data_IF_095293399921
#
_entry.id   IF_095293399921
#
_cell.length_a   1.000
_cell.length_b   1.000
_cell.length_c   1.000
_cell.angle_alpha   90.00
_cell.angle_beta   90.00
_cell.angle_gamma   90.00
#
_symmetry.space_group_name_H-M   'P 1'
#
loop_
_entity.id
_entity.type
_entity.pdbx_description
1 polymer ?
#
# COMPACT_ATOMS: atom_id res chain seq x y z
N UNK A 1 10.42 -11.20 -9.28
CA UNK A 1 10.38 -10.25 -7.58
C UNK A 1 9.45 -11.21 -7.13
N UNK A 2 9.71 -11.84 -5.47
CA UNK A 2 9.33 -12.66 -4.67
C UNK A 2 8.47 -11.62 -3.70
N UNK A 3 7.28 -11.08 -3.68
CA UNK A 3 6.45 -10.17 -2.93
C UNK A 3 5.09 -10.22 -2.65
N UNK A 4 5.67 -10.16 -1.07
CA UNK A 4 4.43 -10.19 -0.09
C UNK A 4 3.58 -9.43 0.60
N UNK A 5 1.89 -9.43 0.16
CA UNK A 5 1.19 -8.09 -0.12
C UNK A 5 0.33 -8.76 1.53
N UNK A 6 0.72 -7.66 2.05
CA UNK A 6 -0.04 -7.68 3.47
C UNK A 6 -1.59 -7.21 2.83
N UNK A 7 -2.68 -8.00 3.31
CA UNK A 7 -3.85 -7.41 2.71
C UNK A 7 -4.67 -7.98 1.36
N UNK A 8 -3.85 -8.57 1.01
CA UNK A 8 -3.75 -9.24 -0.60
C UNK A 8 -5.53 -9.53 -1.13
N UNK A 9 -5.98 -9.93 0.12
CA UNK A 9 -7.57 -10.28 -0.37
C UNK A 9 -8.31 -9.05 -0.18
N UNK A 10 -7.71 -8.17 -0.05
CA UNK A 10 -8.85 -6.91 0.12
C UNK A 10 -9.29 -6.22 -1.05
N UNK A 11 -10.07 -4.96 -0.91
CA UNK A 11 -10.41 -4.84 -2.62
C UNK A 11 -9.46 -4.18 -3.59
N UNK A 12 -8.65 -3.33 -3.24
CA UNK A 12 -6.76 -2.80 -3.52
C UNK A 12 -5.79 -3.75 -3.43
N UNK A 13 -5.61 -4.72 -2.36
CA UNK A 13 -4.56 -5.85 -2.58
C UNK A 13 -4.66 -6.45 -3.33
N UNK A 14 -5.97 -7.31 -3.56
CA UNK A 14 -6.47 -8.12 -4.74
C UNK A 14 -5.71 -7.97 -6.19
N UNK A 15 -5.83 -6.33 -6.41
CA UNK A 15 -5.79 -5.91 -7.76
C UNK A 15 -4.33 -5.47 -7.52
N UNK A 16 -3.56 -5.34 -6.52
CA UNK A 16 -1.93 -5.08 -6.04
C UNK A 16 -1.32 -6.70 -6.56
N UNK A 17 -1.89 -7.77 -5.93
CA UNK A 17 -1.81 -9.16 -6.39
C UNK A 17 -1.93 -9.69 -7.90
N UNK A 18 -2.94 -9.27 -8.64
CA UNK A 18 -3.06 -8.90 -9.76
C UNK A 18 -2.32 -8.57 -10.62
N UNK A 19 -1.86 -7.51 -10.78
CA UNK A 19 -0.55 -6.42 -11.38
C UNK A 19 0.42 -7.25 -11.10
N UNK A 20 0.94 -7.54 -9.97
CA UNK A 20 2.40 -8.52 -9.67
C UNK A 20 2.64 -9.62 -10.63
N UNK A 21 1.37 -10.71 -10.71
CA UNK A 21 1.49 -11.71 -11.15
C UNK A 21 1.55 -11.27 -13.05
N UNK A 22 0.65 -10.47 -13.44
CA UNK A 22 0.65 -9.98 -14.64
C UNK A 22 1.99 -9.59 -15.45
N UNK A 23 2.83 -8.84 -14.40
CA UNK A 23 4.54 -8.18 -14.33
C UNK A 23 5.31 -9.30 -14.50
N UNK A 24 4.86 -10.20 -14.05
CA UNK A 24 5.50 -11.80 -13.88
C UNK A 24 6.50 -11.80 -12.49
N UNK A 25 5.64 -11.02 -11.69
CA UNK A 25 6.24 -11.71 -10.09
C UNK A 25 5.97 -12.47 -9.62
N UNK A 26 6.21 -13.19 -8.75
CA UNK A 26 5.72 -13.98 -7.55
C UNK A 26 4.76 -13.40 -6.61
N UNK A 27 3.84 -13.53 -6.67
CA UNK A 27 2.97 -12.63 -5.39
C UNK A 27 2.93 -13.63 -4.41
N UNK A 28 2.83 -13.23 -3.38
CA UNK A 28 2.43 -13.89 -1.65
C UNK A 28 1.34 -13.14 -0.79
N UNK A 29 -0.05 -13.58 -0.92
CA UNK A 29 -1.21 -12.96 -0.56
C UNK A 29 -1.28 -13.46 0.87
N UNK A 30 -1.17 -12.28 1.70
CA UNK A 30 -1.87 -12.91 3.00
C UNK A 30 -3.41 -12.25 3.32
N UNK A 31 -3.76 -13.24 4.04
CA UNK A 31 -5.37 -13.42 3.89
C UNK A 31 -5.90 -13.76 5.16
N UNK A 32 -6.64 -13.08 5.89
CA UNK A 32 -7.00 -13.45 7.10
C UNK A 32 -8.37 -14.20 7.26
N UNK A 33 -9.24 -14.47 6.27
CA UNK A 33 -9.85 -15.23 5.99
C UNK A 33 -9.72 -16.32 5.47
N UNK A 34 -9.52 -18.09 4.98
CA UNK A 34 -9.74 -18.51 4.73
C UNK A 34 -10.13 -18.95 2.77
N UNK A 35 -11.36 -18.50 3.49
CA UNK A 35 -12.47 -18.67 2.23
C UNK A 35 -11.80 -17.24 1.02
N UNK A 36 -11.00 -17.18 1.15
CA UNK A 36 -9.92 -16.12 0.15
C UNK A 36 -9.20 -16.90 -0.23
N UNK A 37 -8.51 -18.10 -0.18
CA UNK A 37 -7.35 -18.56 -0.73
C UNK A 37 -7.52 -18.94 -1.73
N UNK A 38 -9.09 -19.65 -2.49
CA UNK A 38 -9.45 -20.45 -3.80
C UNK A 38 -9.12 -19.01 -4.85
N UNK A 39 -9.79 -17.74 -4.41
CA UNK A 39 -9.57 -16.76 -5.43
C UNK A 39 -8.67 -16.10 -6.00
N UNK A 40 -7.38 -16.01 -4.86
CA UNK A 40 -5.83 -15.64 -4.56
C UNK A 40 -4.86 -16.59 -5.64
N UNK A 41 -5.42 -18.10 -5.07
CA UNK A 41 -4.62 -19.17 -5.92
C UNK A 41 -5.35 -19.35 -7.45
N UNK A 42 -6.45 -18.67 -7.38
CA UNK A 42 -7.09 -18.26 -9.41
C UNK A 42 -5.82 -16.92 -10.03
N UNK A 43 -5.81 -16.22 -9.08
CA UNK A 43 -4.73 -15.14 -9.93
C UNK A 43 -3.84 -15.35 -10.19
N UNK A 44 -3.02 -17.05 -9.35
CA UNK A 44 -1.62 -17.33 -9.55
C UNK A 44 -0.78 -16.67 -8.50
N UNK A 45 -1.10 -16.10 -7.46
CA UNK A 45 -0.68 -16.09 -6.43
C UNK A 45 -0.13 -17.06 -5.31
N UNK A 46 0.60 -17.52 -4.17
CA UNK A 46 0.80 -17.80 -3.40
C UNK A 46 -0.20 -17.59 -2.05
N UNK A 47 -0.70 -17.93 -1.08
CA UNK A 47 -1.17 -17.72 -0.03
C UNK A 47 -0.72 -18.11 0.99
N UNK A 48 -0.95 -16.89 2.53
CA UNK A 48 -0.55 -17.18 3.63
C UNK A 48 -1.48 -16.79 4.69
N UNK A 49 -2.00 -17.47 5.54
CA UNK A 49 -2.81 -17.21 6.01
C UNK A 49 -2.36 -16.49 7.82
N UNK A 50 -2.85 -15.08 7.52
CA UNK A 50 -1.69 -14.07 8.32
C UNK A 50 -2.97 -12.85 9.13
N UNK A 51 -3.32 -12.49 10.34
CA UNK A 51 -4.08 -11.61 10.27
C UNK A 51 -3.72 -10.30 11.33
N UNK A 52 -3.45 -9.13 11.15
CA UNK A 52 -3.03 -8.04 11.06
C UNK A 52 -3.03 -8.07 12.85
N UNK A 53 -4.30 -8.35 13.43
CA UNK A 53 -4.53 -8.37 15.14
C UNK A 53 -3.61 -9.51 15.67
N UNK A 54 -4.21 -10.90 15.24
CA UNK A 54 -4.13 -11.84 16.22
C UNK A 54 -2.26 -12.72 15.55
N UNK A 55 -1.74 -12.18 14.52
CA UNK A 55 -0.67 -13.01 14.07
C UNK A 55 0.58 -11.87 14.78
N UNK A 56 1.57 -12.35 15.43
CA UNK A 56 2.94 -12.16 16.04
C UNK A 56 3.54 -11.36 15.20
N UNK A 57 4.82 -10.72 15.60
CA UNK A 57 5.88 -10.10 14.60
C UNK A 57 7.10 -11.14 13.97
N UNK A 58 7.20 -12.38 14.67
CA UNK A 58 7.57 -13.60 14.34
C UNK A 58 7.01 -14.33 13.56
N UNK A 59 5.66 -14.47 13.02
CA UNK A 59 5.03 -15.12 11.97
C UNK A 59 4.79 -14.12 10.92
N UNK A 60 5.27 -12.73 10.81
CA UNK A 60 5.08 -12.03 9.75
C UNK A 60 6.39 -12.13 9.46
N UNK A 61 7.48 -12.17 9.87
CA UNK A 61 8.96 -12.62 9.62
C UNK A 61 9.39 -13.91 9.39
N UNK A 62 8.49 -15.05 9.63
CA UNK A 62 8.95 -16.02 9.51
C UNK A 62 8.62 -16.20 7.90
N UNK A 63 7.28 -15.54 7.28
CA UNK A 63 6.49 -15.25 5.86
C UNK A 63 6.92 -14.80 4.87
N UNK A 64 8.10 -13.49 5.40
CA UNK A 64 8.70 -12.97 4.59
C UNK A 64 10.52 -13.28 4.57
N UNK A 65 10.78 -13.93 4.96
CA UNK A 65 11.91 -14.79 4.84
C UNK A 65 12.22 -14.91 3.31
N UNK A 66 12.86 -14.89 2.30
CA UNK A 66 13.43 -15.19 0.79
C UNK A 66 12.41 -14.02 -0.12
N UNK A 67 11.74 -13.29 0.59
CA UNK A 67 11.06 -12.42 -0.01
C UNK A 67 12.14 -10.78 -0.43
N UNK A 68 11.55 -10.47 -1.83
CA UNK A 68 12.23 -9.33 -2.05
C UNK A 68 12.18 -8.13 -1.82
N UNK A 69 10.75 -8.02 -1.71
CA UNK A 69 9.79 -6.97 -0.76
C UNK A 69 8.52 -6.81 0.01
N UNK A 70 8.33 -6.03 0.55
CA UNK A 70 7.28 -6.35 1.07
C UNK A 70 5.92 -5.16 0.69
N UNK A 71 4.77 -5.30 -0.13
CA UNK A 71 3.79 -4.27 -0.23
C UNK A 71 2.56 -4.54 0.88
N UNK A 72 2.28 -3.20 1.78
CA UNK A 72 1.35 -3.02 2.33
C UNK A 72 -0.19 -2.41 1.60
N UNK A 73 -0.78 -3.10 1.62
CA UNK A 73 -2.33 -2.94 1.09
C UNK A 73 -3.45 -3.03 2.08
N UNK A 74 -3.06 -3.23 3.31
CA UNK A 74 -4.41 -3.47 4.63
C UNK A 74 -4.94 -1.91 4.29
N UNK A 75 -5.85 -2.00 4.69
CA UNK A 75 -6.68 -0.04 5.64
C UNK A 75 -7.67 -1.07 6.50
N UNK A 76 -7.93 -0.18 7.35
CA UNK A 76 -9.02 -0.35 8.17
C UNK A 76 -10.26 -0.01 7.47
N UNK A 77 -11.38 -1.02 7.77
CA UNK A 77 -12.66 -1.17 7.05
C UNK A 77 -13.45 0.03 7.65
N UNK A 78 -14.36 0.67 7.34
CA UNK A 78 -16.02 1.44 7.70
C UNK A 78 -16.07 0.86 8.93
N UNK A 79 -15.93 1.40 10.44
CA UNK A 79 -16.36 1.01 11.95
C UNK A 79 -15.19 0.05 12.22
N UNK A 80 -14.19 -0.17 12.12
CA UNK A 80 -13.12 -0.55 12.21
C UNK A 80 -11.77 0.11 13.18
N UNK A 81 -11.35 0.29 13.76
CA UNK A 81 -10.11 0.81 15.04
C UNK A 81 -9.31 1.51 13.78
N UNK A 82 -8.89 2.63 13.33
CA UNK A 82 -7.86 3.37 12.48
C UNK A 82 -6.47 2.69 12.99
N UNK A 83 -6.72 2.34 14.24
CA UNK A 83 -4.85 2.11 14.98
C UNK A 83 -4.50 0.97 14.49
N UNK A 84 -5.31 -0.03 13.69
CA UNK A 84 -4.75 -0.67 13.03
C UNK A 84 -3.98 -0.53 11.75
N UNK A 85 -3.73 0.49 11.13
CA UNK A 85 -2.92 1.09 9.87
C UNK A 85 -1.43 1.41 10.92
N UNK A 86 -1.51 2.13 11.83
CA UNK A 86 -0.33 2.48 12.48
C UNK A 86 0.58 1.29 13.23
N UNK A 87 -0.19 0.29 13.78
CA UNK A 87 0.04 -1.09 14.60
C UNK A 87 0.24 -1.89 13.67
N UNK A 88 -0.59 -2.48 12.52
CA UNK A 88 0.17 -2.93 11.29
C UNK A 88 1.52 -3.06 10.58
N UNK A 89 1.74 -1.12 9.51
CA UNK A 89 2.81 -1.06 8.96
C UNK A 89 3.59 -1.59 10.24
N UNK A 90 4.01 -1.07 11.45
CA UNK A 90 4.79 -0.69 12.40
C UNK A 90 5.45 -2.80 12.68
N UNK A 91 4.30 -2.95 12.86
CA UNK A 91 4.55 -4.61 13.10
C UNK A 91 5.16 -5.58 11.76
N UNK A 92 4.79 -4.88 10.79
CA UNK A 92 5.21 -5.39 9.24
C UNK A 92 6.36 -4.84 8.89
N UNK A 93 6.67 -3.90 8.82
CA UNK A 93 7.80 -3.36 8.63
C UNK A 93 9.22 -3.65 9.99
N UNK A 94 8.74 -3.78 10.96
CA UNK A 94 9.81 -4.52 11.56
C UNK A 94 10.20 -5.92 11.31
N UNK A 95 8.82 -7.04 11.14
CA UNK A 95 9.28 -8.45 10.16
C UNK A 95 9.83 -8.36 9.25
N UNK A 96 9.38 -7.43 8.48
CA UNK A 96 10.54 -7.29 7.04
C UNK A 96 11.97 -7.29 7.44
N UNK A 97 12.23 -6.18 7.91
CA UNK A 97 13.83 -6.07 8.83
C UNK A 97 14.26 -6.89 9.33
N UNK A 98 13.52 -7.53 9.94
CA UNK A 98 14.23 -8.59 10.81
C UNK A 98 14.41 -10.29 9.77
N UNK A 99 13.43 -9.92 8.74
CA UNK A 99 13.61 -10.78 7.92
C UNK A 99 14.82 -10.41 6.83
N UNK A 100 15.76 -9.64 7.18
CA UNK A 100 16.41 -9.22 5.55
C UNK A 100 15.61 -8.81 4.72
N UNK A 101 14.34 -8.23 4.76
CA UNK A 101 13.65 -7.65 3.54
C UNK A 101 13.68 -6.53 3.69
N UNK A 102 14.44 -5.34 3.07
CA UNK A 102 14.58 -3.96 3.03
C UNK A 102 13.37 -3.14 1.84
N UNK A 103 13.10 -3.87 0.78
CA UNK A 103 11.74 -2.90 0.36
C UNK A 103 10.68 -2.74 0.86
N UNK A 104 10.09 -1.65 0.83
CA UNK A 104 8.76 -1.79 1.52
C UNK A 104 7.77 -1.19 1.10
N UNK A 105 6.80 -0.66 0.59
CA UNK A 105 5.69 0.12 0.17
C UNK A 105 4.47 0.24 0.78
N UNK A 106 4.31 1.51 0.64
CA UNK A 106 3.03 1.36 1.82
C UNK A 106 2.00 2.17 0.95
N UNK A 107 0.48 1.66 0.85
CA UNK A 107 -0.36 2.72 0.45
C UNK A 107 -1.01 3.01 1.76
N UNK A 108 -0.61 4.46 1.91
CA UNK A 108 -1.52 5.60 2.68
C UNK A 108 -2.80 6.23 2.23
N UNK A 109 -2.54 7.41 2.64
CA UNK A 109 -3.98 8.69 2.16
C UNK A 109 -3.40 9.97 1.97
N UNK A 110 -4.03 9.99 0.61
CA UNK A 110 -3.65 12.01 0.21
C UNK A 110 -3.30 12.62 1.61
N UNK A 111 -2.54 13.60 1.64
CA UNK A 111 -2.70 14.09 2.20
C UNK A 111 -1.67 14.27 3.68
N UNK A 112 -1.56 12.74 4.05
CA UNK A 112 -0.86 12.00 5.32
C UNK A 112 0.51 12.88 5.49
N UNK A 113 1.28 12.80 4.50
CA UNK A 113 2.46 13.25 4.63
C UNK A 113 2.71 14.96 4.38
N UNK A 114 1.45 15.67 3.92
CA UNK A 114 1.74 17.23 3.42
C UNK A 114 0.66 17.76 4.74
N UNK A 115 0.20 17.27 5.34
CA UNK A 115 -0.49 17.66 6.49
C UNK A 115 -1.93 18.29 6.17
N UNK A 116 -2.88 17.59 5.23
CA UNK A 116 -3.70 18.08 4.91
C UNK A 116 -4.49 18.85 6.43
N UNK A 117 -4.98 19.89 5.70
CA UNK A 117 -6.10 20.46 6.49
C UNK A 117 -7.62 19.71 6.46
N UNK A 118 -7.88 18.83 7.40
CA UNK A 118 -9.51 18.77 7.02
C UNK A 118 -10.27 19.96 7.42
N UNK A 119 -11.41 19.82 6.36
CA UNK A 119 -13.31 20.71 6.29
C UNK A 119 -14.26 20.21 6.16
N UNK A 120 -14.82 20.74 6.78
CA UNK A 120 -16.60 20.50 5.94
C UNK A 120 -16.64 19.31 6.70
N UNK A 121 -17.38 18.71 5.43
CA UNK A 121 -17.84 17.05 6.39
C UNK A 121 -16.74 16.30 6.68
N UNK A 122 -15.55 16.31 6.25
CA UNK A 122 -14.67 15.81 6.22
C UNK A 122 -13.93 15.43 7.51
N UNK A 123 -14.02 17.18 8.74
CA UNK A 123 -13.38 17.97 9.79
C UNK A 123 -14.57 16.68 10.92
N UNK A 124 -14.59 15.54 11.07
CA UNK A 124 -14.99 14.87 12.01
C UNK A 124 -13.80 14.12 13.01
N UNK A 125 -14.01 13.89 14.31
CA UNK A 125 -13.13 13.10 15.46
C UNK A 125 -12.60 11.69 14.75
N UNK A 126 -13.15 10.99 14.08
CA UNK A 126 -12.97 9.92 13.25
C UNK A 126 -11.67 10.04 12.32
N UNK A 127 -12.37 11.17 11.47
CA UNK A 127 -10.98 11.31 10.14
C UNK A 127 -9.59 12.17 10.71
N UNK A 128 -9.67 13.05 11.64
CA UNK A 128 -8.75 13.62 12.74
C UNK A 128 -7.83 12.47 13.34
N UNK A 129 -8.67 11.10 13.73
CA UNK A 129 -7.34 10.06 14.28
C UNK A 129 -7.19 9.13 13.38
N UNK A 130 -8.05 8.81 12.11
CA UNK A 130 -7.35 8.17 11.13
C UNK A 130 -5.91 8.77 10.41
N UNK A 131 -6.36 10.09 10.11
CA UNK A 131 -5.35 10.93 9.79
C UNK A 131 -3.81 10.91 10.30
N UNK A 132 -4.15 10.72 11.55
CA UNK A 132 -3.08 10.55 12.79
C UNK A 132 -2.46 9.40 12.57
N UNK A 133 -3.31 8.44 12.68
CA UNK A 133 -2.60 7.27 12.81
C UNK A 133 -1.87 6.61 11.06
N UNK A 134 -2.36 7.35 10.14
CA UNK A 134 -1.71 7.55 8.60
C UNK A 134 -0.67 8.30 8.58
N UNK A 135 -0.73 9.03 9.52
CA UNK A 135 1.04 10.22 9.73
C UNK A 135 2.15 9.57 10.35
N UNK A 136 1.69 9.04 11.89
CA UNK A 136 2.29 7.80 12.64
C UNK A 136 2.91 6.97 12.03
N UNK A 137 2.30 6.34 10.73
CA UNK A 137 2.41 5.25 10.33
C UNK A 137 3.92 5.92 9.49
N UNK A 138 3.31 6.49 8.61
CA UNK A 138 4.31 7.03 7.53
C UNK A 138 5.95 7.96 8.06
N UNK A 139 5.66 8.25 9.14
CA UNK A 139 6.70 8.82 10.24
C UNK A 139 7.55 7.12 10.50
N UNK A 140 6.95 6.54 11.11
CA UNK A 140 7.96 5.33 11.32
C UNK A 140 8.78 4.57 9.99
N UNK A 141 7.59 4.72 9.00
CA UNK A 141 8.82 3.69 7.95
C UNK A 141 9.82 5.09 7.76
N UNK A 142 9.38 5.88 7.49
CA UNK A 142 10.95 6.87 7.12
C UNK A 142 11.72 7.24 8.42
N UNK A 143 11.67 6.96 9.53
CA UNK A 143 12.58 6.36 10.56
C UNK A 143 13.13 4.86 10.59
N UNK A 144 12.58 3.72 9.74
CA UNK A 144 12.87 2.19 9.79
C UNK A 144 14.09 2.29 9.03
N UNK A 145 14.44 3.05 8.32
CA UNK A 145 15.73 2.48 7.81
C UNK A 145 15.95 1.02 6.71
N UNK A 146 14.09 0.88 6.19
CA UNK A 146 14.26 0.60 5.06
C UNK A 146 13.94 1.32 3.78
N UNK A 147 14.31 0.31 2.73
CA UNK A 147 14.16 1.17 1.69
C UNK A 147 12.48 1.34 1.07
N UNK A 148 12.11 2.48 1.77
CA UNK A 148 10.54 2.23 1.78
C UNK A 148 10.18 3.35 0.57
N UNK A 149 8.44 3.20 0.04
CA UNK A 149 7.91 4.39 -0.76
C UNK A 149 6.70 4.24 -0.18
N UNK A 150 6.08 5.40 -0.09
CA UNK A 150 5.08 5.66 0.32
C UNK A 150 3.90 6.07 -0.71
N UNK A 151 2.85 5.96 -0.71
CA UNK A 151 1.78 5.76 -1.96
C UNK A 151 0.77 6.66 -1.56
N UNK A 152 0.21 7.78 -1.73
CA UNK A 152 -0.43 8.37 -0.96
C UNK A 152 -2.05 8.54 -2.03
N UNK A 153 -2.94 7.44 -1.98
CA UNK A 153 -4.21 7.93 -2.84
C UNK A 153 -4.69 9.19 -2.41
N UNK A 154 -6.07 9.44 -3.53
CA UNK A 154 -7.06 10.02 -3.23
C UNK A 154 -8.05 8.87 -3.21
N UNK A 155 -9.50 9.58 -3.32
CA UNK A 155 -10.91 8.84 -2.32
C UNK A 155 -10.63 7.64 -3.51
N UNK A 156 -10.93 6.37 -3.05
CA UNK A 156 -11.04 4.77 -4.14
C UNK A 156 -12.42 4.39 -4.45
N UNK A 157 -12.13 4.35 -6.28
CA UNK A 157 -13.56 4.16 -6.62
C UNK A 157 -12.91 2.52 -7.12
N UNK A 158 -14.27 1.71 -7.15
CA UNK A 158 -14.42 0.77 -8.28
C UNK A 158 -14.62 0.75 -9.03
N UNK A 159 -14.38 -0.22 -10.49
CA UNK A 159 -14.35 -0.24 -11.66
C UNK A 159 -12.80 -0.01 -12.44
N UNK A 160 -12.78 -0.28 -13.42
CA UNK A 160 -11.85 -0.02 -14.78
C UNK A 160 -10.61 0.85 -14.21
N UNK A 161 -9.54 0.21 -14.44
CA UNK A 161 -8.49 1.23 -14.40
C UNK A 161 -8.97 1.95 -15.95
N UNK A 162 -8.29 3.50 -16.07
CA UNK A 162 -7.84 4.74 -16.45
C UNK A 162 -6.44 4.18 -17.80
N UNK A 163 -5.79 3.64 -16.91
CA UNK A 163 -4.66 3.59 -16.73
C UNK A 163 -3.47 5.55 -17.49
N UNK A 164 -4.10 6.28 -16.60
CA UNK A 164 -3.70 7.89 -16.42
C UNK A 164 -3.89 8.34 -15.01
N UNK A 165 -3.09 8.73 -14.67
CA UNK A 165 -3.24 9.47 -13.52
C UNK A 165 -2.44 11.01 -13.44
N UNK A 166 -2.42 11.32 -12.22
CA UNK A 166 -1.74 12.44 -11.87
C UNK A 166 -0.68 11.92 -10.66
N UNK A 167 0.64 12.19 -10.63
CA UNK A 167 1.37 11.62 -9.48
C UNK A 167 2.11 12.70 -9.11
N UNK A 168 2.68 13.27 -7.72
CA UNK A 168 3.51 14.53 -7.48
C UNK A 168 3.71 13.92 -6.01
N UNK A 169 4.99 14.59 -5.44
CA UNK A 169 5.37 14.91 -4.31
C UNK A 169 4.64 15.95 -3.43
N UNK A 170 4.52 16.55 -4.28
CA UNK A 170 3.22 18.36 -3.84
C UNK A 170 2.08 17.60 -3.60
N UNK A 171 1.40 18.34 -2.96
CA UNK A 171 0.55 18.61 -2.62
C UNK A 171 -0.37 18.75 -3.72
N UNK A 172 -1.80 17.76 -4.43
CA UNK A 172 -2.62 17.66 -4.71
C UNK A 172 -3.74 17.86 -4.55
N UNK A 173 -4.93 18.43 -5.39
CA UNK A 173 -6.40 18.54 -5.25
C UNK A 173 -6.87 17.05 -5.21
N UNK A 174 -8.14 17.13 -4.33
CA UNK A 174 -8.70 15.71 -4.05
C UNK A 174 -9.38 15.69 -5.45
N UNK A 175 -9.17 14.45 -5.94
CA UNK A 175 -9.71 13.87 -7.33
C UNK A 175 -9.68 12.26 -6.82
N UNK A 176 -10.78 11.83 -6.96
CA UNK A 176 -10.73 10.06 -6.85
C UNK A 176 -10.11 9.70 -8.07
N UNK A 177 -9.68 8.23 -7.63
CA UNK A 177 -9.43 7.39 -8.52
C UNK A 177 -9.33 6.07 -8.42
N UNK A 178 -9.37 4.92 -9.25
CA UNK A 178 -9.65 3.72 -9.69
C UNK A 178 -8.90 2.86 -8.83
N UNK A 179 -9.40 1.57 -7.78
CA UNK A 179 -8.04 0.93 -7.01
C UNK A 179 -7.16 0.29 -8.05
N UNK A 180 -7.82 0.06 -9.69
CA UNK A 180 -6.83 -0.27 -10.54
C UNK A 180 -6.00 -0.14 -11.23
N UNK A 181 -5.74 1.30 -11.00
CA UNK A 181 -4.71 2.82 -11.56
C UNK A 181 -3.71 2.81 -9.82
N UNK A 182 -4.33 2.98 -9.22
CA UNK A 182 -3.39 3.01 -7.44
C UNK A 182 -2.27 1.46 -7.66
N UNK A 183 -3.36 0.43 -7.72
CA UNK A 183 -2.67 -1.15 -7.81
C UNK A 183 -1.43 -0.99 -9.05
N UNK A 184 -1.67 -0.70 -10.07
CA UNK A 184 -0.64 -0.21 -11.50
C UNK A 184 -0.06 0.54 -10.99
N UNK A 185 0.10 1.61 -10.76
CA UNK A 185 1.29 2.80 -9.64
C UNK A 185 2.11 2.02 -8.88
N UNK A 186 1.50 1.41 -7.73
CA UNK A 186 2.03 0.97 -6.70
C UNK A 186 3.09 -0.16 -7.53
N UNK A 187 2.73 -1.05 -8.33
CA UNK A 187 3.49 -2.20 -8.77
C UNK A 187 5.09 -1.49 -9.70
N UNK A 188 4.24 -0.17 -10.30
CA UNK A 188 5.69 0.86 -11.37
C UNK A 188 6.59 1.13 -10.26
N UNK A 189 6.27 1.97 -9.22
CA UNK A 189 6.88 2.51 -8.22
C UNK A 189 7.35 1.40 -7.65
N UNK A 190 7.26 -0.17 -7.06
CA UNK A 190 8.06 -0.92 -6.65
C UNK A 190 9.07 -1.26 -7.48
N UNK A 191 9.04 -1.46 -8.72
CA UNK A 191 10.05 -1.74 -10.03
C UNK A 191 10.61 -0.22 -10.13
N UNK A 192 10.67 0.48 -9.39
CA UNK A 192 11.84 1.89 -9.90
C UNK A 192 12.37 2.51 -8.60
N UNK A 193 13.42 1.65 -8.53
CA UNK A 193 14.59 1.91 -7.68
C UNK A 193 14.52 3.48 -6.89
N UNK A 194 14.37 3.99 -7.66
CA UNK A 194 14.55 5.99 -7.50
C UNK A 194 13.36 6.24 -7.17
N UNK A 195 11.99 5.39 -6.67
CA UNK A 195 11.26 5.60 -5.69
C UNK A 195 11.28 5.64 -4.45
N UNK A 196 12.71 5.22 -4.17
CA UNK A 196 13.20 4.83 -2.52
C UNK A 196 13.29 6.38 -2.02
N UNK A 197 12.85 5.78 -0.43
CA UNK A 197 12.85 7.76 0.54
C UNK A 197 11.90 8.33 -0.08
N UNK A 198 10.76 8.17 -1.11
CA UNK A 198 10.09 9.09 -1.37
C UNK A 198 8.47 8.76 -1.06
N UNK A 199 7.55 10.10 -1.20
CA UNK A 199 6.45 10.03 -0.61
C UNK A 199 5.14 10.45 -1.99
N UNK A 200 4.54 9.70 -2.49
CA UNK A 200 4.07 10.37 -3.61
C UNK A 200 2.41 10.39 -3.38
N UNK A 201 1.58 11.53 -3.43
CA UNK A 201 0.42 11.81 -4.16
C UNK A 201 -0.30 11.50 -4.70
N UNK A 202 -1.25 10.89 -5.12
CA UNK A 202 -2.15 10.14 -6.12
C UNK A 202 -3.58 10.64 -6.67
N UNK A 203 -3.75 10.88 -7.73
CA UNK A 203 -5.22 11.08 -7.87
C UNK A 203 -5.32 10.50 -9.51
N UNK A 204 -6.82 10.61 -10.08
CA UNK A 204 -6.95 10.15 -11.41
C UNK A 204 -6.68 11.77 -12.06
N UNK A 205 -5.82 11.37 -13.34
CA UNK A 205 -5.46 12.39 -14.58
C UNK A 205 -5.47 12.23 -15.80
N UNK A 206 -4.69 12.65 -16.40
CA UNK A 206 -4.44 12.91 -17.88
C UNK A 206 -3.31 12.31 -18.60
N UNK A 207 -2.17 11.73 -17.18
CA UNK A 207 -0.63 11.17 -17.81
C UNK A 207 -0.66 9.48 -17.57
N UNK A 208 -0.20 9.08 -18.66
CA UNK A 208 -0.30 7.86 -18.74
C UNK A 208 0.82 6.85 -17.53
N UNK A 209 0.38 6.17 -17.05
CA UNK A 209 1.28 5.61 -15.51
C UNK A 209 2.62 5.97 -15.58
N UNK A 210 2.96 5.15 -17.13
CA UNK A 210 4.15 4.79 -17.11
C UNK A 210 5.14 6.36 -17.17
N UNK A 211 4.61 7.20 -17.35
CA UNK A 211 5.12 8.75 -17.78
C UNK A 211 5.05 9.50 -16.69
N UNK A 212 4.01 9.30 -15.94
CA UNK A 212 3.82 9.78 -14.63
C UNK A 212 4.76 9.58 -13.37
N UNK A 213 5.40 7.82 -13.13
CA UNK A 213 6.65 7.58 -12.19
C UNK A 213 7.48 8.02 -13.08
N UNK A 214 7.84 8.05 -14.35
CA UNK A 214 8.96 8.32 -14.84
C UNK A 214 9.61 9.97 -14.54
N UNK A 215 8.57 10.72 -14.64
CA UNK A 215 8.67 12.05 -14.21
C UNK A 215 8.68 12.79 -13.07
N UNK A 216 8.29 11.98 -11.94
CA UNK A 216 8.93 11.79 -10.45
C UNK A 216 9.90 11.19 -10.10
N UNK A 217 10.19 10.27 -10.70
CA UNK A 217 11.95 9.65 -10.28
C UNK A 217 12.58 9.66 -11.44
N UNK A 218 12.62 10.43 -12.15
CA UNK A 218 13.57 10.82 -13.32
C UNK A 218 14.83 11.51 -12.99
#
# INVERSE_FOLDING_TARGET
>A
MRVVVIGGSGRTGRLVVEQLVKAGHQAVATIRNPKHMAAMVKLGAETVILDLEESTGPDFQAQFKGADAVVFAAGSAAGESSELDRAGVTKTARAAKSAGVHRYVNIASIGASTGMKLSGDWNTDEMRDYYKQKRAANKYLRESGLDWTILEPAELTDGKGTGKVTLSEAALDEKSIPRADVAAVLVALLETPKSIGHAYQLTGGKTAIAKAVAAVTG
#
